data_IF_990730924140
#
_entry.id   IF_990730924140
#
_cell.length_a   1.000
_cell.length_b   1.000
_cell.length_c   1.000
_cell.angle_alpha   90.00
_cell.angle_beta   90.00
_cell.angle_gamma   90.00
#
_symmetry.space_group_name_H-M   'P 1'
#
loop_
_entity.id
_entity.type
_entity.pdbx_description
1 polymer ?
#
# COMPACT_ATOMS: atom_id res chain seq x y z
N UNK A 1 8.01 8.15 -16.22
CA UNK A 1 6.87 8.26 -17.20
C UNK A 1 5.76 7.09 -16.71
N UNK A 2 4.99 7.74 -16.62
CA UNK A 2 3.67 6.62 -16.34
C UNK A 2 2.87 5.56 -17.27
N UNK A 3 3.47 4.56 -17.18
CA UNK A 3 3.41 3.77 -18.34
C UNK A 3 1.57 2.77 -18.39
N UNK A 4 1.21 2.82 -17.35
CA UNK A 4 -0.02 2.61 -16.92
C UNK A 4 -0.71 2.52 -15.77
N UNK A 5 -1.97 2.59 -15.35
CA UNK A 5 -2.64 2.68 -14.14
C UNK A 5 -3.37 1.46 -13.92
N UNK A 6 -3.22 0.80 -12.63
CA UNK A 6 -4.20 -0.31 -11.92
C UNK A 6 -4.47 0.15 -11.26
N UNK A 7 -5.67 -1.08 -10.87
CA UNK A 7 -6.90 -0.33 -9.69
C UNK A 7 -7.16 -1.88 -9.06
N UNK A 8 -6.83 -1.66 -7.92
CA UNK A 8 -7.34 -2.66 -6.94
C UNK A 8 -7.95 -2.37 -5.63
N UNK A 9 -8.70 -3.85 -5.24
CA UNK A 9 -9.93 -3.53 -4.30
C UNK A 9 -9.42 -4.37 -3.03
N UNK A 10 -8.35 -5.02 -2.84
CA UNK A 10 -8.12 -5.66 -1.89
C UNK A 10 -6.00 -5.82 -1.74
N UNK A 11 -5.64 -5.75 -0.89
CA UNK A 11 -4.11 -5.83 -0.53
C UNK A 11 -3.56 -7.05 0.26
N UNK A 12 -3.02 -8.31 -0.36
CA UNK A 12 -2.71 -9.44 0.16
C UNK A 12 -0.59 -9.09 0.22
N UNK A 13 -0.46 -9.81 1.65
CA UNK A 13 0.47 -9.82 1.64
C UNK A 13 0.94 -11.07 2.52
N UNK A 14 1.39 -12.15 2.31
CA UNK A 14 1.90 -13.51 3.22
C UNK A 14 0.53 -13.88 3.68
N UNK A 15 -0.28 -14.03 4.77
CA UNK A 15 -1.38 -14.43 5.22
C UNK A 15 -2.42 -13.24 5.40
N UNK A 16 -2.47 -12.21 5.44
CA UNK A 16 -3.08 -11.01 5.61
C UNK A 16 -3.75 -10.47 3.97
N UNK A 17 -5.13 -10.20 4.24
CA UNK A 17 -5.80 -9.25 3.29
C UNK A 17 -6.29 -8.50 3.85
N UNK A 18 -5.82 -6.94 3.06
CA UNK A 18 -6.97 -6.26 3.50
C UNK A 18 -7.83 -5.52 2.61
N UNK A 19 -8.67 -5.99 3.10
CA UNK A 19 -9.92 -5.73 2.15
C UNK A 19 -10.54 -4.00 2.26
N UNK A 20 -10.07 -3.58 1.16
CA UNK A 20 -10.44 -2.03 1.00
C UNK A 20 -12.05 -1.64 0.49
N UNK A 21 -12.42 -0.34 1.34
CA UNK A 21 -13.49 0.14 0.57
C UNK A 21 -13.85 0.58 -0.24
N UNK A 22 -12.77 1.34 -0.97
CA UNK A 22 -12.69 1.47 -2.03
C UNK A 22 -11.77 1.58 -2.94
N UNK A 23 -11.39 1.60 -4.51
CA UNK A 23 -10.37 1.06 -5.58
C UNK A 23 -9.62 1.90 -4.95
N UNK A 24 -8.35 1.17 -5.09
CA UNK A 24 -7.06 2.04 -5.02
C UNK A 24 -6.28 2.49 -5.95
N UNK A 25 -5.67 3.26 -6.77
CA UNK A 25 -4.73 3.55 -7.96
C UNK A 25 -3.84 3.37 -7.42
N UNK A 26 -2.96 2.50 -7.93
CA UNK A 26 -1.63 2.00 -8.69
C UNK A 26 -0.98 2.42 -9.93
N UNK A 27 -0.02 3.86 -9.90
CA UNK A 27 0.35 3.85 -11.13
C UNK A 27 1.78 2.96 -11.38
N UNK A 28 1.95 2.46 -12.97
CA UNK A 28 3.13 1.91 -12.79
C UNK A 28 3.85 2.67 -13.93
N UNK A 29 5.25 2.50 -13.63
CA UNK A 29 6.00 3.33 -14.78
C UNK A 29 7.09 2.07 -14.37
N UNK A 30 8.05 2.64 -15.68
CA UNK A 30 9.08 1.46 -16.32
C UNK A 30 10.32 2.40 -16.66
N UNK A 31 11.21 3.28 -15.84
CA UNK A 31 12.31 4.26 -16.45
C UNK A 31 13.41 3.44 -16.41
N UNK A 32 13.68 3.33 -14.92
CA UNK A 32 14.53 2.52 -14.68
C UNK A 32 14.65 1.12 -14.31
N UNK A 33 13.61 0.73 -13.10
CA UNK A 33 13.36 -0.12 -13.31
C UNK A 33 11.95 0.31 -12.82
N UNK A 34 11.14 -1.04 -12.48
CA UNK A 34 9.33 -1.15 -12.55
C UNK A 34 9.31 -0.62 -10.88
N UNK A 35 7.91 0.60 -11.52
CA UNK A 35 7.45 1.35 -9.87
C UNK A 35 6.16 0.93 -10.15
N UNK A 36 5.66 1.01 -8.69
CA UNK A 36 4.45 0.64 -8.71
C UNK A 36 3.80 1.73 -7.44
N UNK A 37 2.95 2.72 -8.01
CA UNK A 37 3.42 3.86 -6.71
C UNK A 37 1.51 4.26 -6.82
N UNK A 38 1.81 4.70 -5.42
CA UNK A 38 -0.05 5.02 -5.06
C UNK A 38 1.03 6.22 -4.46
N UNK A 39 0.28 8.12 -5.23
CA UNK A 39 0.73 9.28 -4.62
C UNK A 39 -0.29 9.65 -3.10
N UNK A 40 -1.05 9.37 -2.66
CA UNK A 40 -2.02 9.84 -1.65
C UNK A 40 -1.33 9.17 -0.74
N UNK A 41 -1.15 8.21 -0.90
CA UNK A 41 -0.73 7.23 0.58
C UNK A 41 1.19 7.18 0.58
N UNK A 42 1.37 7.54 -0.12
CA UNK A 42 3.24 7.90 -0.44
C UNK A 42 3.65 5.99 -0.31
N UNK A 43 2.93 5.61 -0.83
CA UNK A 43 3.64 3.91 -0.98
C UNK A 43 4.21 3.69 -2.24
N UNK A 44 5.34 2.53 -2.45
CA UNK A 44 6.46 2.46 -3.60
C UNK A 44 6.80 1.28 -3.92
N UNK A 45 6.53 0.72 -4.56
CA UNK A 45 6.82 -0.84 -4.49
C UNK A 45 8.15 -1.06 -6.18
N UNK A 46 9.27 -1.67 -6.08
CA UNK A 46 9.83 -1.82 -6.68
C UNK A 46 9.86 -3.28 -7.55
N UNK A 47 10.75 -3.69 -8.68
CA UNK A 47 10.71 -4.77 -9.37
C UNK A 47 11.21 -4.45 -10.51
N UNK A 48 11.91 -5.68 -10.74
CA UNK A 48 12.53 -6.01 -12.54
C UNK A 48 10.97 -6.18 -13.54
N UNK A 49 10.25 -6.73 -12.65
CA UNK A 49 8.57 -7.10 -13.58
C UNK A 49 7.39 -5.93 -12.74
N UNK A 50 6.40 -5.93 -13.59
CA UNK A 50 5.59 -4.96 -12.91
C UNK A 50 4.78 -5.93 -11.68
N UNK A 51 4.68 -7.38 -11.72
CA UNK A 51 4.65 -8.27 -11.12
C UNK A 51 5.29 -7.84 -9.20
N UNK A 52 6.62 -8.09 -9.90
CA UNK A 52 7.32 -7.80 -8.75
C UNK A 52 7.01 -6.60 -8.20
N UNK A 53 6.80 -5.38 -8.99
CA UNK A 53 6.85 -3.96 -8.31
C UNK A 53 5.21 -4.17 -7.82
N UNK A 54 4.18 -4.81 -7.97
CA UNK A 54 3.11 -4.80 -7.53
C UNK A 54 3.27 -5.36 -6.19
N UNK A 55 3.89 -6.88 -5.97
CA UNK A 55 4.35 -7.29 -5.04
C UNK A 55 4.92 -6.75 -3.59
N UNK A 56 6.28 -5.57 -4.48
CA UNK A 56 6.99 -5.05 -3.21
C UNK A 56 5.73 -3.75 -2.44
N UNK A 57 5.02 -3.27 -3.58
CA UNK A 57 3.73 -2.49 -3.11
C UNK A 57 3.34 -2.69 -2.00
N UNK A 58 2.75 -4.36 -1.66
CA UNK A 58 2.03 -4.82 -0.87
C UNK A 58 2.45 -4.74 0.15
N UNK A 59 3.73 -5.43 -0.06
CA UNK A 59 4.50 -5.91 1.18
C UNK A 59 5.09 -4.22 2.02
N UNK A 60 5.09 -3.08 1.30
CA UNK A 60 5.16 -1.82 1.53
C UNK A 60 3.98 -1.29 2.51
N UNK A 61 2.62 -1.84 2.07
CA UNK A 61 1.57 -1.23 2.13
C UNK A 61 1.44 -2.20 3.58
N UNK A 62 1.68 -3.49 3.67
CA UNK A 62 1.49 -4.30 4.95
C UNK A 62 2.43 -3.41 6.18
N UNK A 63 3.55 -3.48 5.53
CA UNK A 63 4.26 -2.39 6.70
C UNK A 63 4.06 -1.58 7.24
N UNK A 64 3.02 -0.02 6.84
CA UNK A 64 3.30 1.06 6.88
C UNK A 64 1.84 0.95 7.72
N UNK A 65 1.01 -0.05 7.47
CA UNK A 65 -0.11 -0.16 7.75
C UNK A 65 -0.24 -0.36 9.43
N UNK A 66 0.43 -1.60 9.64
CA UNK A 66 1.00 -2.05 11.04
C UNK A 66 1.88 -0.74 12.10
N UNK A 67 2.53 -0.64 11.10
CA UNK A 67 3.76 0.24 11.71
C UNK A 67 3.08 1.69 12.39
N UNK A 68 2.45 2.32 11.33
CA UNK A 68 1.59 3.06 11.82
C UNK A 68 0.32 3.55 13.08
N UNK A 69 -0.31 2.27 13.10
CA UNK A 69 -1.34 1.68 13.72
C UNK A 69 -0.72 1.14 15.19
N UNK A 70 0.65 0.96 15.28
CA UNK A 70 1.60 0.71 16.38
C UNK A 70 1.79 1.46 17.27
N UNK A 71 1.91 3.21 16.71
CA UNK A 71 2.34 3.92 17.01
C UNK A 71 1.20 5.08 17.61
N UNK A 72 1.36 5.66 19.14
CA UNK A 72 0.74 6.50 19.20
C UNK A 72 1.01 7.89 18.21
N UNK A 73 -0.17 8.23 18.35
CA UNK A 73 0.01 9.82 17.39
C UNK A 73 0.64 11.12 17.27
N UNK A 74 0.95 10.98 18.97
CA UNK A 74 2.46 11.84 19.36
C UNK A 74 3.57 11.38 19.03
N UNK A 75 3.69 10.52 18.58
CA UNK A 75 5.10 9.92 18.37
C UNK A 75 5.03 10.17 16.52
N UNK A 76 3.94 10.79 15.98
CA UNK A 76 4.08 10.70 14.43
C UNK A 76 3.92 12.18 13.82
N UNK A 77 4.48 12.62 12.97
CA UNK A 77 4.47 13.92 12.07
C UNK A 77 2.80 13.94 11.87
N UNK A 78 2.57 15.24 11.47
CA UNK A 78 1.19 15.86 11.01
C UNK A 78 1.38 14.81 10.30
N UNK A 79 2.20 14.93 8.83
CA UNK A 79 1.71 14.06 7.17
C UNK A 79 1.77 12.60 7.46
N UNK A 80 2.64 12.12 8.90
CA UNK A 80 2.06 10.60 9.21
C UNK A 80 0.92 9.95 9.35
N UNK A 81 0.54 11.33 10.59
CA UNK A 81 -1.31 11.11 10.84
C UNK A 81 -1.88 11.22 9.90
N UNK A 82 -2.09 12.06 8.76
CA UNK A 82 -2.66 12.08 7.50
C UNK A 82 -2.64 10.56 6.82
N UNK A 83 -1.51 10.16 6.86
CA UNK A 83 -1.45 9.21 5.52
C UNK A 83 -2.41 7.81 6.90
N UNK A 84 -1.83 7.60 8.02
CA UNK A 84 -2.59 6.90 9.15
C UNK A 84 -4.22 6.98 9.15
N UNK A 85 -4.78 8.02 9.01
CA UNK A 85 -5.97 8.28 8.66
C UNK A 85 -6.52 7.72 7.51
N UNK A 86 -6.16 8.41 6.56
CA UNK A 86 -6.54 7.94 4.99
C UNK A 86 -6.33 5.98 5.07
N UNK A 87 -5.46 5.70 5.78
CA UNK A 87 -4.98 4.02 5.16
C UNK A 87 -6.42 3.29 6.57
N UNK A 88 -6.45 4.21 7.27
CA UNK A 88 -7.30 3.47 8.51
C UNK A 88 -9.02 3.76 7.71
N UNK A 89 -8.97 4.78 7.21
CA UNK A 89 -10.51 5.21 6.39
C UNK A 89 -10.66 4.07 5.18
N UNK A 90 -9.56 3.59 4.40
CA UNK A 90 -9.75 2.72 3.25
C UNK A 90 -9.93 1.20 3.17
N UNK A 91 -9.66 0.72 4.27
CA UNK A 91 -9.56 -0.58 4.93
C UNK A 91 -10.23 -0.89 5.84
N UNK A 92 -11.39 -1.86 5.04
CA UNK A 92 -12.47 -1.99 5.14
C UNK A 92 -12.90 -3.13 6.50
N UNK A 93 -11.73 -3.95 6.12
CA UNK A 93 -11.47 -5.25 7.16
C UNK A 93 -9.99 -5.81 6.52
N UNK A 94 -9.59 -6.64 7.61
CA UNK A 94 -8.25 -7.23 8.05
C UNK A 94 -8.33 -8.78 8.72
N UNK A 95 -8.06 -9.21 7.29
CA UNK A 95 -8.13 -10.98 7.54
C UNK A 95 -6.71 -11.29 7.63
N UNK A 96 -6.96 -12.59 8.65
CA UNK A 96 -5.63 -13.52 8.68
C UNK A 96 -5.85 -14.22 8.94
N UNK A 97 -4.91 -14.94 7.63
CA UNK A 97 -5.81 -16.95 7.83
C UNK A 97 -4.31 -17.42 8.46
N UNK A 98 -4.80 -17.96 10.26
CA UNK A 98 -3.75 -19.06 10.43
C UNK A 98 -3.22 -20.24 10.11
N UNK A 99 -2.38 -20.63 9.85
CA UNK A 99 -2.52 -22.52 9.75
C UNK A 99 -1.80 -23.00 10.95
#
# INVERSE_FOLDING_TARGET
MKDSTITITEVKYKNTTYVLSEPLIIEITTELEVSAINHKLHINGYGETKEEAIESFQEEFDFIYRRYNQLVDSLLTDKVIEIKKELNRIVKEVVIVKN
#
